data_IF_973055106070
#
_entry.id   IF_973055106070
#
_cell.length_a   1.000
_cell.length_b   1.000
_cell.length_c   1.000
_cell.angle_alpha   90.00
_cell.angle_beta   90.00
_cell.angle_gamma   90.00
#
_symmetry.space_group_name_H-M   'P 1'
#
loop_
_entity.id
_entity.type
_entity.pdbx_description
1 polymer ?
#
# COMPACT_ATOMS: atom_id res chain seq x y z
N UNK A 1 68.22 -17.31 42.89
CA UNK A 1 67.69 -16.87 41.94
C UNK A 1 66.75 -17.39 41.81
N UNK A 2 65.59 -17.15 41.81
CA UNK A 2 64.14 -17.96 42.12
C UNK A 2 62.92 -17.49 40.37
N UNK A 3 62.48 -18.37 40.08
CA UNK A 3 61.65 -18.22 38.53
C UNK A 3 60.48 -17.72 39.13
N UNK A 4 59.96 -16.24 38.67
CA UNK A 4 59.22 -14.91 38.95
C UNK A 4 58.40 -14.89 37.73
N UNK A 5 58.85 -15.88 36.43
CA UNK A 5 58.26 -15.81 35.42
C UNK A 5 56.84 -16.25 34.99
N UNK A 6 56.46 -17.17 36.12
CA UNK A 6 55.12 -18.24 35.84
C UNK A 6 54.56 -17.45 36.06
N UNK A 7 54.21 -16.58 37.16
CA UNK A 7 52.88 -15.87 37.13
C UNK A 7 52.58 -15.00 37.02
N UNK A 8 53.17 -13.74 35.97
CA UNK A 8 53.12 -12.66 34.59
C UNK A 8 52.90 -13.11 33.90
N UNK A 9 53.20 -14.31 33.26
CA UNK A 9 52.84 -15.04 31.83
C UNK A 9 51.30 -15.63 32.36
N UNK A 10 50.93 -16.20 33.35
CA UNK A 10 49.59 -16.51 33.09
C UNK A 10 48.21 -15.30 33.36
N UNK A 11 48.57 -14.60 34.05
CA UNK A 11 47.89 -12.83 34.48
C UNK A 11 48.15 -12.96 33.05
N UNK A 12 48.75 -12.10 31.71
CA UNK A 12 48.74 -11.74 30.51
C UNK A 12 48.11 -12.82 29.85
N UNK A 13 47.97 -13.91 29.88
CA UNK A 13 46.96 -14.79 28.94
C UNK A 13 45.66 -14.94 29.21
N UNK A 14 45.38 -14.39 30.73
CA UNK A 14 43.89 -14.40 31.15
C UNK A 14 43.77 -13.25 30.84
N UNK A 15 44.36 -12.24 30.95
CA UNK A 15 44.01 -10.59 30.09
C UNK A 15 43.56 -10.43 29.26
N UNK A 16 44.21 -11.46 28.40
CA UNK A 16 44.08 -11.19 26.43
C UNK A 16 42.99 -12.46 26.31
N UNK A 17 42.84 -13.50 27.48
CA UNK A 17 41.83 -14.35 26.95
C UNK A 17 40.43 -13.26 27.22
N UNK A 18 40.39 -12.45 28.01
CA UNK A 18 38.99 -11.35 28.50
C UNK A 18 39.05 -10.35 27.24
N UNK A 19 40.06 -9.76 26.73
CA UNK A 19 39.89 -8.71 26.01
C UNK A 19 39.10 -9.10 24.76
N UNK A 20 39.72 -10.54 24.26
CA UNK A 20 39.30 -11.26 23.54
C UNK A 20 37.69 -12.02 23.06
N UNK A 21 37.35 -12.55 24.80
CA UNK A 21 35.94 -12.60 24.95
C UNK A 21 34.90 -11.10 24.87
N UNK A 22 35.63 -10.21 24.83
CA UNK A 22 34.76 -8.68 25.00
C UNK A 22 34.28 -8.51 23.14
N UNK A 23 35.37 -8.44 22.89
CA UNK A 23 35.69 -8.13 21.50
C UNK A 23 34.82 -9.38 20.71
N UNK A 24 34.39 -10.35 20.87
CA UNK A 24 33.71 -11.68 20.71
C UNK A 24 32.17 -11.22 20.86
N UNK A 25 32.03 -10.62 22.25
CA UNK A 25 30.77 -10.12 22.41
C UNK A 25 30.30 -8.89 21.42
N UNK A 26 30.93 -7.82 21.26
CA UNK A 26 31.25 -7.00 21.01
C UNK A 26 30.79 -7.22 19.09
N UNK A 27 31.40 -8.09 18.57
CA UNK A 27 31.39 -8.80 17.07
C UNK A 27 29.68 -8.80 16.88
N UNK A 28 29.13 -9.83 18.19
CA UNK A 28 28.10 -10.57 18.07
C UNK A 28 26.98 -9.54 18.04
N UNK A 29 27.51 -8.32 19.08
CA UNK A 29 26.17 -7.27 19.24
C UNK A 29 26.34 -6.36 18.05
N UNK A 30 27.08 -6.61 17.24
CA UNK A 30 27.22 -5.67 15.80
C UNK A 30 26.43 -6.39 14.88
N UNK A 31 26.77 -7.66 15.11
CA UNK A 31 25.97 -8.57 14.17
C UNK A 31 24.69 -8.50 14.29
N UNK A 32 24.13 -9.22 15.39
CA UNK A 32 22.60 -8.68 15.92
C UNK A 32 22.31 -7.66 15.73
N UNK A 33 22.57 -6.65 15.93
CA UNK A 33 22.33 -4.89 15.43
C UNK A 33 21.96 -4.51 13.68
N UNK A 34 22.90 -5.33 12.80
CA UNK A 34 23.32 -4.92 11.29
C UNK A 34 21.98 -5.84 11.15
N UNK A 35 21.59 -7.45 11.48
CA UNK A 35 20.25 -8.29 11.03
C UNK A 35 19.11 -7.55 11.26
N UNK A 36 18.69 -6.88 12.58
CA UNK A 36 18.25 -5.96 13.14
C UNK A 36 17.71 -4.80 12.08
N UNK A 37 18.41 -3.83 11.56
CA UNK A 37 18.75 -2.95 10.46
C UNK A 37 18.00 -3.53 9.31
N UNK A 38 18.86 -4.33 8.69
CA UNK A 38 18.05 -5.32 7.94
C UNK A 38 16.86 -5.37 7.59
N UNK A 39 16.25 -5.66 8.53
CA UNK A 39 14.97 -5.96 8.39
C UNK A 39 13.87 -4.58 8.78
N UNK A 40 14.37 -3.22 8.94
CA UNK A 40 13.62 -2.44 9.11
C UNK A 40 13.58 -1.53 7.85
N UNK A 41 14.21 -1.61 6.37
CA UNK A 41 13.37 -1.18 4.81
C UNK A 41 14.06 0.60 5.32
N UNK A 42 14.14 1.18 6.51
CA UNK A 42 14.02 2.73 6.74
C UNK A 42 15.30 3.27 6.44
N UNK A 43 15.40 4.19 5.46
CA UNK A 43 16.67 4.67 5.57
C UNK A 43 16.79 5.63 7.39
N UNK A 44 15.99 5.88 7.59
CA UNK A 44 16.41 6.42 9.31
C UNK A 44 17.28 5.75 10.33
N UNK A 45 16.84 4.12 9.81
CA UNK A 45 17.14 2.74 10.61
C UNK A 45 18.88 3.06 10.34
N UNK A 46 19.54 3.36 9.35
CA UNK A 46 20.92 3.31 9.20
C UNK A 46 21.74 4.55 9.30
N UNK A 47 21.52 5.68 9.86
CA UNK A 47 22.06 7.13 10.13
C UNK A 47 22.68 6.83 11.49
N UNK A 48 22.50 5.73 12.46
CA UNK A 48 23.15 5.47 13.63
C UNK A 48 25.16 5.45 14.45
N UNK A 49 25.49 5.32 13.26
CA UNK A 49 26.87 5.44 13.31
C UNK A 49 27.69 6.41 14.32
N UNK A 50 26.89 7.28 14.98
CA UNK A 50 27.96 8.60 15.55
C UNK A 50 27.55 9.00 17.14
N UNK A 51 26.42 8.82 17.37
CA UNK A 51 26.03 10.49 18.66
C UNK A 51 24.90 9.45 19.58
N UNK A 52 25.35 9.16 20.59
CA UNK A 52 24.91 9.59 21.76
C UNK A 52 23.45 9.05 22.37
N UNK A 53 23.03 9.22 23.52
CA UNK A 53 21.80 8.16 24.27
C UNK A 53 20.81 9.19 23.72
N UNK A 54 20.41 10.47 23.14
CA UNK A 54 19.22 10.62 22.01
C UNK A 54 19.00 9.92 21.01
N UNK A 55 19.92 9.03 20.39
CA UNK A 55 19.60 7.91 19.50
C UNK A 55 19.18 6.81 19.90
N UNK A 56 19.01 6.37 21.27
CA UNK A 56 17.99 5.94 22.07
C UNK A 56 16.57 5.55 22.39
N UNK A 57 16.46 7.35 22.80
CA UNK A 57 15.46 7.17 22.49
C UNK A 57 14.31 7.78 20.85
N UNK A 58 15.35 7.92 20.12
CA UNK A 58 15.03 7.94 18.67
C UNK A 58 14.64 6.62 18.17
N UNK A 59 15.25 5.35 18.80
CA UNK A 59 14.97 3.89 18.00
C UNK A 59 14.21 3.47 18.83
N UNK A 60 14.00 3.95 19.50
CA UNK A 60 12.68 3.40 21.12
C UNK A 60 11.12 4.08 20.14
N UNK A 61 11.36 5.17 19.92
CA UNK A 61 10.22 5.92 18.83
C UNK A 61 9.80 5.11 17.71
N UNK A 62 11.02 5.02 16.90
CA UNK A 62 10.99 4.39 15.78
C UNK A 62 10.48 2.91 15.47
N UNK A 63 11.08 2.07 17.01
CA UNK A 63 10.98 0.90 16.84
C UNK A 63 9.16 1.26 17.01
N UNK A 64 8.42 1.75 18.34
CA UNK A 64 7.22 2.02 18.44
C UNK A 64 5.74 2.26 17.06
N UNK A 65 6.63 3.17 16.39
CA UNK A 65 6.18 3.92 14.52
C UNK A 65 6.04 2.35 13.78
N UNK A 66 7.66 1.68 14.16
CA UNK A 66 7.74 0.51 12.69
C UNK A 66 6.79 -0.35 13.60
N UNK A 67 6.31 -0.60 14.35
CA UNK A 67 5.48 -1.42 15.02
C UNK A 67 3.88 -1.06 14.62
N UNK A 68 3.65 0.29 14.76
CA UNK A 68 2.48 0.17 14.35
C UNK A 68 2.13 0.73 13.34
N UNK A 69 2.90 0.72 12.01
CA UNK A 69 2.69 0.88 11.03
C UNK A 69 2.13 2.49 10.99
N UNK A 70 2.76 3.77 11.42
CA UNK A 70 1.89 5.44 11.65
C UNK A 70 1.97 5.67 10.43
N UNK A 71 3.22 5.31 9.59
CA UNK A 71 3.65 5.78 8.32
C UNK A 71 3.74 4.85 6.98
N UNK A 72 3.53 5.53 6.50
CA UNK A 72 3.87 4.52 4.93
C UNK A 72 5.34 4.53 5.00
N UNK A 73 5.89 3.43 4.02
CA UNK A 73 7.07 3.23 3.80
C UNK A 73 7.31 4.81 3.09
N UNK A 74 8.58 5.60 3.39
CA UNK A 74 9.14 6.23 2.51
C UNK A 74 8.83 5.63 0.68
N UNK A 75 8.23 6.22 0.25
CA UNK A 75 8.04 6.40 -1.45
C UNK A 75 7.25 7.73 -2.35
N UNK A 76 8.50 7.62 -2.91
CA UNK A 76 7.98 9.25 -3.95
C UNK A 76 6.55 9.35 -4.76
N UNK A 77 6.14 7.48 -4.63
CA UNK A 77 4.54 7.38 -5.39
C UNK A 77 3.45 7.24 -3.93
N UNK A 78 4.41 7.16 -3.33
CA UNK A 78 3.29 7.31 -2.02
C UNK A 78 3.39 7.95 -0.68
N UNK A 79 3.86 9.35 -0.98
CA UNK A 79 3.99 10.16 0.09
C UNK A 79 2.90 11.48 0.54
N UNK A 80 2.57 10.19 1.72
CA UNK A 80 1.41 11.09 2.53
C UNK A 80 1.50 13.08 3.32
N UNK A 81 2.88 13.09 3.30
CA UNK A 81 3.77 14.27 3.98
C UNK A 81 3.81 15.35 2.21
N UNK A 82 4.18 14.70 1.57
CA UNK A 82 3.97 15.64 0.19
C UNK A 82 3.24 16.41 -0.09
N UNK A 83 3.74 17.52 0.23
CA UNK A 83 2.27 18.57 -0.09
C UNK A 83 2.91 19.17 -1.88
N UNK A 84 1.52 19.59 -2.20
CA UNK A 84 1.48 19.95 -3.68
C UNK A 84 2.00 21.41 -3.40
N UNK A 85 2.98 22.05 -4.25
CA UNK A 85 3.62 23.11 -3.88
C UNK A 85 2.33 24.06 -4.30
N UNK A 86 2.04 25.11 -3.46
CA UNK A 86 1.59 25.85 -3.25
C UNK A 86 0.39 26.14 -2.37
N UNK A 87 0.23 24.59 -2.33
CA UNK A 87 -1.21 23.92 -1.56
C UNK A 87 -1.09 23.29 -0.36
N UNK A 88 -2.27 23.30 0.48
CA UNK A 88 -1.76 22.84 2.08
C UNK A 88 -2.34 21.02 1.65
N UNK A 89 -3.18 20.65 0.30
CA UNK A 89 -2.97 19.63 -0.04
C UNK A 89 -1.51 18.50 -0.13
N UNK A 90 -1.72 17.05 0.72
CA UNK A 90 -1.03 16.51 0.69
C UNK A 90 -1.22 15.52 -1.07
N UNK A 91 0.11 14.96 -1.73
CA UNK A 91 0.05 14.54 -3.21
C UNK A 91 -0.82 13.26 -2.87
N UNK A 92 -0.84 12.28 -2.19
CA UNK A 92 -1.15 11.05 -1.70
C UNK A 92 -1.53 10.98 -0.19
N UNK A 93 -3.10 11.33 0.27
CA UNK A 93 -3.56 11.24 1.33
C UNK A 93 -3.89 9.97 1.63
N UNK A 94 -3.58 9.62 2.98
CA UNK A 94 -4.14 8.52 3.59
C UNK A 94 -5.24 8.15 4.34
N UNK A 95 -6.48 7.83 3.29
CA UNK A 95 -7.61 7.59 3.88
C UNK A 95 -8.27 6.43 4.33
N UNK A 96 -7.57 5.44 3.91
CA UNK A 96 -7.59 4.09 4.66
C UNK A 96 -6.05 3.47 5.20
N UNK A 97 -5.77 2.97 6.68
CA UNK A 97 -4.55 2.16 6.71
C UNK A 97 -4.94 0.65 7.88
N UNK A 98 -4.58 -0.10 7.84
CA UNK A 98 -4.54 -1.29 8.36
C UNK A 98 -3.39 -1.77 8.86
N UNK A 99 -3.42 -2.88 9.96
CA UNK A 99 -2.06 -4.02 10.02
C UNK A 99 -2.48 -4.86 11.09
N UNK A 100 -2.52 -5.92 10.51
CA UNK A 100 -2.18 -7.31 10.73
C UNK A 100 -0.81 -8.51 10.86
N UNK A 101 -0.91 -9.08 11.75
CA UNK A 101 0.44 -9.92 12.00
C UNK A 101 1.62 -9.67 10.81
N UNK A 102 2.16 -8.29 11.34
CA UNK A 102 3.68 -7.84 10.96
C UNK A 102 3.12 -7.67 8.95
N UNK A 103 2.05 -7.10 8.67
CA UNK A 103 1.47 -6.92 7.27
C UNK A 103 0.54 -5.46 7.71
N UNK A 104 0.90 -4.26 6.92
CA UNK A 104 0.28 -3.27 6.70
C UNK A 104 0.20 -2.47 5.16
N UNK A 105 -1.03 -1.89 5.81
CA UNK A 105 -1.72 -1.34 4.23
C UNK A 105 -1.55 0.04 4.65
N UNK A 106 -1.88 1.00 3.58
CA UNK A 106 -2.43 1.94 3.34
C UNK A 106 -3.08 2.31 1.86
N UNK A 107 -4.39 2.87 2.33
CA UNK A 107 -4.82 3.42 0.81
C UNK A 107 -4.91 4.64 0.41
N UNK A 108 -5.12 5.16 -0.67
CA UNK A 108 -4.48 6.83 -1.19
C UNK A 108 -5.92 6.87 -2.72
N UNK A 109 -6.67 7.85 -2.85
CA UNK A 109 -7.05 8.26 -3.89
C UNK A 109 -6.63 8.08 -4.96
N UNK A 110 -6.65 6.93 -5.96
CA UNK A 110 -6.01 7.62 -7.66
C UNK A 110 -7.11 8.21 -8.78
N UNK A 111 -8.16 8.08 -8.59
CA UNK A 111 -8.81 9.01 -9.68
C UNK A 111 -8.49 10.14 -9.60
N UNK A 112 -9.67 10.92 -10.67
CA UNK A 112 -9.34 12.55 -11.24
C UNK A 112 -9.16 13.31 -10.12
N UNK A 113 -8.43 14.37 -10.07
CA UNK A 113 -8.55 16.16 -9.44
C UNK A 113 -9.34 16.48 -9.32
N UNK A 114 -10.45 15.68 -9.87
CA UNK A 114 -11.94 16.64 -10.44
C UNK A 114 -13.30 15.86 -9.30
N UNK A 115 -12.38 14.30 -8.52
CA UNK A 115 -13.26 13.34 -7.82
C UNK A 115 -14.22 12.39 -8.82
N UNK A 116 -14.06 12.58 -9.90
CA UNK A 116 -15.21 11.92 -11.01
C UNK A 116 -14.61 10.02 -10.73
N UNK A 117 -15.64 9.38 -10.49
CA UNK A 117 -15.56 7.91 -10.85
C UNK A 117 -14.89 7.27 -12.46
N UNK A 118 -14.43 6.83 -12.25
CA UNK A 118 -13.93 6.67 -13.61
C UNK A 118 -15.01 5.90 -14.30
N UNK A 119 -14.95 5.92 -16.18
CA UNK A 119 -16.43 5.57 -16.35
C UNK A 119 -16.40 3.98 -17.39
N UNK A 120 -14.96 3.48 -17.30
CA UNK A 120 -14.27 2.29 -17.22
C UNK A 120 -13.58 1.72 -16.64
N UNK A 121 -13.13 -0.01 -16.21
CA UNK A 121 -12.45 -0.32 -15.44
C UNK A 121 -10.82 -0.52 -16.07
N UNK A 122 -10.11 -0.71 -15.26
CA UNK A 122 -8.45 -0.61 -16.26
C UNK A 122 -7.98 0.80 -16.22
N UNK A 123 -6.72 0.87 -17.07
CA UNK A 123 -6.07 1.96 -17.16
C UNK A 123 -6.83 2.81 -18.14
N UNK A 124 -7.94 3.45 -17.73
CA UNK A 124 -8.50 4.29 -18.88
C UNK A 124 -7.74 5.13 -19.59
N UNK A 125 -6.79 5.78 -19.07
CA UNK A 125 -6.24 7.19 -19.12
C UNK A 125 -4.75 6.53 -20.05
N UNK A 126 -4.21 5.28 -20.21
CA UNK A 126 -3.57 4.80 -20.87
C UNK A 126 -4.24 4.21 -22.25
N UNK A 127 -5.52 3.35 -22.31
CA UNK A 127 -6.62 3.13 -23.63
C UNK A 127 -7.59 4.77 -24.04
N UNK A 128 -6.31 5.40 -23.97
CA UNK A 128 -7.18 6.56 -25.03
C UNK A 128 -7.22 6.01 -26.63
N UNK A 129 -8.27 5.78 -26.91
CA UNK A 129 -7.63 5.10 -28.65
C UNK A 129 -6.68 5.51 -29.76
N UNK A 130 -5.45 5.39 -29.57
CA UNK A 130 -4.25 5.82 -30.39
C UNK A 130 -3.99 6.10 -31.68
N UNK A 131 -5.77 6.76 -32.18
CA UNK A 131 -6.27 6.48 -33.33
C UNK A 131 -7.01 5.06 -33.74
N UNK A 132 -8.46 5.53 -33.29
CA UNK A 132 -9.60 4.81 -34.13
C UNK A 132 -11.13 4.52 -33.12
N UNK A 133 -11.05 5.00 -31.87
CA UNK A 133 -12.55 4.27 -30.99
C UNK A 133 -13.47 5.76 -30.96
N UNK A 134 -14.11 6.59 -32.09
CA UNK A 134 -14.71 8.04 -31.99
C UNK A 134 -15.99 7.70 -30.61
N UNK A 135 -16.72 6.20 -30.63
CA UNK A 135 -17.51 5.93 -29.59
C UNK A 135 -16.63 6.03 -28.36
N UNK A 136 -15.89 5.47 -28.06
CA UNK A 136 -15.31 5.65 -26.32
C UNK A 136 -14.64 7.18 -26.15
N UNK A 137 -14.53 8.32 -27.15
CA UNK A 137 -14.31 9.36 -27.11
C UNK A 137 -15.58 10.04 -27.06
N UNK A 138 -16.92 9.63 -27.75
CA UNK A 138 -17.99 10.12 -27.61
C UNK A 138 -18.65 9.74 -26.27
N UNK A 139 -18.64 8.89 -25.41
CA UNK A 139 -18.55 8.38 -24.35
C UNK A 139 -17.92 9.24 -23.49
N UNK A 140 -17.07 9.70 -23.62
CA UNK A 140 -16.26 10.39 -21.83
C UNK A 140 -16.75 11.64 -22.35
N UNK A 141 -17.07 12.23 -24.01
CA UNK A 141 -17.71 13.71 -24.13
C UNK A 141 -19.10 13.62 -24.02
N UNK A 142 -19.84 12.76 -23.72
CA UNK A 142 -21.84 12.78 -23.14
C UNK A 142 -21.40 13.22 -21.84
N UNK A 143 -22.11 14.21 -21.65
CA UNK A 143 -22.55 15.02 -20.39
C UNK A 143 -23.43 14.36 -19.71
N UNK A 144 -23.77 14.08 -18.69
CA UNK A 144 -24.76 13.44 -17.79
C UNK A 144 -24.51 11.49 -17.57
N UNK A 145 -23.78 11.56 -17.86
CA UNK A 145 -23.48 9.68 -17.44
C UNK A 145 -22.41 9.62 -16.30
N UNK A 146 -22.83 9.49 -15.05
CA UNK A 146 -21.73 9.36 -14.19
C UNK A 146 -21.09 8.37 -13.94
N UNK A 147 -19.75 8.48 -13.66
CA UNK A 147 -18.48 7.40 -13.62
C UNK A 147 -18.90 6.60 -12.23
N UNK A 148 -18.48 5.30 -12.62
CA UNK A 148 -18.72 3.89 -12.03
C UNK A 148 -18.05 3.22 -11.65
N UNK A 149 -17.10 3.60 -11.56
CA UNK A 149 -15.62 2.76 -11.42
C UNK A 149 -14.80 3.64 -10.30
N UNK A 150 -14.65 3.12 -8.98
CA UNK A 150 -14.26 3.52 -7.58
C UNK A 150 -12.30 3.83 -8.26
N UNK A 151 -11.46 4.17 -8.44
CA UNK A 151 -9.98 4.02 -8.20
C UNK A 151 -9.24 4.69 -6.67
N UNK A 152 -8.61 3.28 -6.36
CA UNK A 152 -7.77 3.75 -5.32
C UNK A 152 -6.42 3.12 -5.32
N UNK A 153 -5.23 3.74 -4.85
CA UNK A 153 -3.83 3.32 -4.81
C UNK A 153 -4.03 2.13 -3.92
N UNK A 154 -3.71 1.31 -3.90
CA UNK A 154 -3.14 0.74 -1.85
C UNK A 154 -1.78 0.09 -2.24
N UNK A 155 -1.11 0.65 -1.07
CA UNK A 155 0.59 0.21 -0.75
C UNK A 155 0.10 -0.87 0.45
N UNK A 156 1.01 -1.80 0.32
CA UNK A 156 0.63 -3.62 1.09
C UNK A 156 2.57 -3.64 1.49
N UNK A 157 2.54 -3.22 2.66
CA UNK A 157 4.01 -3.47 3.38
C UNK A 157 4.09 -5.12 3.75
N UNK A 158 4.96 -5.91 3.89
CA UNK A 158 5.26 -6.96 4.23
C UNK A 158 6.72 -7.07 5.68
N UNK A 159 5.98 -6.96 6.71
CA UNK A 159 7.40 -6.75 7.81
C UNK A 159 7.65 -7.65 8.64
N UNK A 160 6.70 -8.87 8.07
CA UNK A 160 7.15 -10.10 9.02
C UNK A 160 8.71 -10.93 8.90
N UNK A 161 8.79 -11.67 9.19
CA UNK A 161 10.24 -12.49 9.04
C UNK A 161 10.00 -13.25 7.82
N UNK A 162 9.35 -13.85 6.95
CA UNK A 162 9.31 -14.58 5.77
C UNK A 162 8.78 -13.81 4.99
N UNK A 163 8.78 -14.91 3.19
CA UNK A 163 7.76 -13.97 2.31
C UNK A 163 6.38 -14.33 2.42
N UNK A 164 5.37 -13.39 2.18
CA UNK A 164 4.67 -13.00 2.33
C UNK A 164 3.70 -12.62 0.49
N UNK A 165 2.78 -13.98 0.39
CA UNK A 165 1.74 -13.65 -0.92
C UNK A 165 0.62 -12.49 -1.03
N UNK A 166 0.49 -11.76 -1.35
CA UNK A 166 -0.55 -11.25 -1.56
C UNK A 166 -1.67 -11.21 -2.79
N UNK A 167 -2.55 -11.39 -2.22
CA UNK A 167 -3.90 -11.67 -3.45
C UNK A 167 -4.71 -10.31 -3.45
N UNK A 168 -3.82 -10.34 -5.04
CA UNK A 168 -4.68 -8.46 -5.25
C UNK A 168 -5.99 -8.85 -5.50
N UNK A 169 -6.86 -10.01 -6.56
CA UNK A 169 -7.81 -10.14 -7.11
C UNK A 169 -8.91 -10.46 -6.02
N UNK A 170 -8.15 -10.66 -5.32
CA UNK A 170 -9.52 -11.17 -3.71
C UNK A 170 -9.49 -10.02 -2.49
N UNK A 171 -8.67 -8.50 -2.90
CA UNK A 171 -9.18 -7.41 -2.23
C UNK A 171 -10.44 -7.22 -2.43
N UNK A 172 -11.09 -6.66 -1.58
CA UNK A 172 -12.47 -6.59 -1.15
C UNK A 172 -12.82 -5.19 -0.59
N UNK A 173 -14.25 -4.49 -0.95
CA UNK A 173 -13.99 -3.01 -0.58
C UNK A 173 -15.63 -3.57 0.38
N UNK A 174 -15.27 -3.48 1.67
CA UNK A 174 -16.67 -3.83 2.39
C UNK A 174 -17.71 -2.34 2.15
N UNK A 175 -18.73 -2.32 2.03
CA UNK A 175 -20.19 -1.66 2.26
C UNK A 175 -20.36 -1.43 3.76
N UNK A 176 -20.92 -0.21 4.19
CA UNK A 176 -21.66 0.35 5.46
C UNK A 176 -22.74 -0.26 4.82
N UNK A 177 -23.40 -0.80 5.90
CA UNK A 177 -25.25 -1.03 5.39
C UNK A 177 -25.99 -0.01 5.73
N UNK A 178 -25.90 0.95 5.90
CA UNK A 178 -26.26 2.11 6.17
C UNK A 178 -26.20 2.11 4.42
N UNK A 179 -25.39 1.89 3.52
CA UNK A 179 -25.52 2.49 2.11
C UNK A 179 -25.62 1.04 1.49
N UNK A 180 -25.89 0.26 1.89
CA UNK A 180 -26.55 -1.36 1.08
C UNK A 180 -27.27 -0.75 0.12
N UNK A 181 -28.45 -0.10 0.52
CA UNK A 181 -29.54 -0.12 -0.57
C UNK A 181 -28.71 0.53 -1.88
N UNK A 182 -27.93 1.95 -1.37
CA UNK A 182 -27.50 2.98 -2.68
C UNK A 182 -26.36 1.74 -3.41
N UNK A 183 -25.81 1.14 -2.84
CA UNK A 183 -24.60 0.28 -3.39
C UNK A 183 -25.35 -0.74 -4.47
N UNK A 184 -26.50 -1.36 -4.12
CA UNK A 184 -27.60 -2.43 -5.04
C UNK A 184 -27.76 -1.85 -5.93
N UNK A 185 -28.40 -0.23 -5.85
CA UNK A 185 -28.84 0.32 -6.73
C UNK A 185 -28.00 0.52 -7.95
N UNK A 186 -27.33 0.43 -7.71
CA UNK A 186 -25.79 0.78 -8.70
C UNK A 186 -25.53 -0.45 -9.36
N UNK A 187 -25.26 -1.34 -8.80
CA UNK A 187 -25.12 -2.94 -9.32
C UNK A 187 -25.45 -3.06 -10.73
N UNK A 188 -25.03 -3.73 -11.48
CA UNK A 188 -26.05 -4.12 -13.04
C UNK A 188 -26.06 -5.72 -12.91
N UNK A 189 -26.96 -5.94 -13.85
CA UNK A 189 -27.56 -7.69 -13.66
C UNK A 189 -25.98 -8.25 -14.05
N UNK A 190 -25.90 -9.32 -13.13
CA UNK A 190 -24.66 -10.12 -13.39
C UNK A 190 -23.27 -9.97 -12.59
N UNK A 191 -23.45 -8.78 -12.17
CA UNK A 191 -22.31 -8.48 -11.35
C UNK A 191 -22.50 -9.10 -9.61
N UNK A 192 -21.32 -9.38 -9.33
CA UNK A 192 -21.55 -10.64 -8.13
C UNK A 192 -20.60 -9.33 -6.89
N UNK A 193 -21.48 -10.11 -5.43
CA UNK A 193 -21.20 -9.44 -4.31
C UNK A 193 -20.88 -10.17 -3.36
N UNK A 194 -20.08 -10.20 -2.52
CA UNK A 194 -19.98 -11.15 -1.55
C UNK A 194 -20.34 -10.98 0.21
N UNK A 195 -20.90 -11.83 0.91
CA UNK A 195 -21.43 -11.45 1.95
C UNK A 195 -19.95 -11.01 3.19
N UNK A 196 -20.36 -10.10 3.78
CA UNK A 196 -19.11 -10.05 4.84
C UNK A 196 -19.87 -8.88 6.22
N UNK A 197 -18.73 -8.58 6.64
CA UNK A 197 -19.23 -8.11 8.13
C UNK A 197 -18.32 -7.05 8.44
N UNK A 198 -19.11 -5.90 8.55
CA UNK A 198 -18.58 -4.32 9.45
C UNK A 198 -16.78 -4.50 10.08
N UNK A 199 -16.54 -3.42 10.58
CA UNK A 199 -15.90 -3.55 11.76
C UNK A 199 -16.21 -3.97 13.18
N UNK A 200 -17.44 -3.75 13.23
CA UNK A 200 -18.32 -3.88 14.38
C UNK A 200 -19.03 -5.04 14.73
N UNK A 201 -19.18 -5.82 13.28
CA UNK A 201 -20.21 -7.24 13.09
C UNK A 201 -21.34 -7.33 12.63
N UNK A 202 -21.87 -6.12 12.07
CA UNK A 202 -22.95 -6.06 11.70
C UNK A 202 -22.58 -6.64 10.44
N UNK A 203 -23.83 -7.79 9.59
CA UNK A 203 -23.55 -8.44 8.43
C UNK A 203 -23.84 -7.24 7.56
N UNK A 204 -23.18 -7.40 6.37
CA UNK A 204 -23.31 -6.60 4.94
C UNK A 204 -22.84 -7.08 3.99
N UNK A 205 -22.26 -6.30 2.93
CA UNK A 205 -21.58 -6.93 1.41
C UNK A 205 -20.78 -6.23 1.47
N UNK A 206 -20.24 -6.98 0.55
CA UNK A 206 -18.72 -5.92 0.04
C UNK A 206 -18.27 -6.62 -1.68
N UNK A 207 -17.85 -5.65 -2.51
CA UNK A 207 -17.57 -5.65 -3.61
C UNK A 207 -15.74 -6.07 -3.82
N UNK A 208 -16.40 -7.13 -4.69
CA UNK A 208 -14.34 -7.61 -5.31
C UNK A 208 -14.03 -6.83 -6.60
N UNK A 209 -12.70 -6.25 -6.61
CA UNK A 209 -12.12 -5.41 -7.29
C UNK A 209 -12.70 -6.37 -8.67
N UNK A 210 -13.46 -5.07 -9.41
CA UNK A 210 -13.33 -5.01 -11.04
C UNK A 210 -12.01 -4.98 -12.21
N UNK A 211 -10.79 -4.34 -11.15
CA UNK A 211 -9.89 -4.03 -12.29
C UNK A 211 -8.71 -3.89 -10.73
N UNK A 212 -7.51 -4.87 -10.83
CA UNK A 212 -6.42 -4.95 -9.85
C UNK A 212 -5.21 -5.20 -11.04
N UNK A 213 -3.81 -4.28 -10.26
CA UNK A 213 -2.46 -4.51 -10.73
C UNK A 213 -1.39 -3.55 -10.17
N UNK A 214 -0.46 -4.51 -10.49
CA UNK A 214 0.71 -3.48 -9.81
C UNK A 214 1.22 -2.59 -10.47
N UNK A 215 1.39 -1.74 -9.63
CA UNK A 215 1.86 -0.26 -10.33
C UNK A 215 3.63 -0.29 -9.98
N UNK A 216 3.94 -0.83 -8.96
CA UNK A 216 4.88 -0.23 -8.44
C UNK A 216 5.33 -1.55 -7.02
N UNK A 217 6.85 -1.88 -7.20
CA UNK A 217 7.93 -2.61 -6.01
C UNK A 217 8.99 -1.57 -5.51
N UNK A 218 8.75 -1.53 -4.23
CA UNK A 218 10.15 -0.92 -3.29
C UNK A 218 10.11 0.48 -4.12
N UNK A 219 8.99 1.19 -4.10
CA UNK A 219 9.12 2.65 -4.70
C UNK A 219 9.86 2.41 -6.34
N UNK A 220 10.04 1.51 -7.05
CA UNK A 220 10.01 1.54 -8.24
C UNK A 220 9.03 1.33 -8.86
N UNK A 221 8.68 2.55 -10.16
CA UNK A 221 7.65 1.92 -11.04
C UNK A 221 7.86 0.45 -11.98
N UNK A 222 6.74 -0.33 -11.51
CA UNK A 222 7.47 -1.52 -12.88
C UNK A 222 6.49 -1.41 -14.07
N UNK A 223 5.10 -0.91 -13.76
CA UNK A 223 4.38 -0.99 -15.27
C UNK A 223 4.32 0.82 -15.23
N UNK A 224 4.66 1.13 -16.89
CA UNK A 224 3.63 2.47 -16.63
C UNK A 224 3.21 2.29 -18.58
N UNK A 225 2.46 3.10 -18.41
CA UNK A 225 1.08 2.78 -19.36
C UNK A 225 0.41 1.32 -19.43
N UNK A 226 0.91 0.83 -18.19
CA UNK A 226 -0.08 -1.11 -18.35
C UNK A 226 1.05 -1.41 -19.17
N UNK A 227 2.00 -1.16 -19.78
CA UNK A 227 3.32 -2.11 -20.12
C UNK A 227 4.61 -2.11 -18.75
N UNK A 228 4.66 -3.28 -18.48
CA UNK A 228 6.15 -3.29 -17.34
C UNK A 228 7.37 -2.86 -18.79
N UNK A 229 8.13 -2.42 -17.53
CA UNK A 229 8.68 -1.13 -18.07
C UNK A 229 10.24 -1.96 -18.66
N UNK A 230 11.08 -1.20 -19.66
CA UNK A 230 11.91 -2.12 -20.53
C UNK A 230 13.11 -2.56 -20.01
N UNK A 231 13.15 -2.01 -18.59
CA UNK A 231 14.80 -1.87 -17.91
C UNK A 231 14.10 -3.14 -17.23
N UNK A 232 15.66 -4.27 -17.65
CA UNK A 232 15.64 -5.63 -17.51
C UNK A 232 16.28 -6.19 -15.60
N UNK A 233 16.82 -5.17 -14.93
CA UNK A 233 16.87 -5.42 -13.77
C UNK A 233 15.26 -4.89 -13.32
N UNK A 234 14.27 -3.87 -13.42
CA UNK A 234 12.88 -3.88 -12.90
C UNK A 234 12.23 -4.81 -13.47
N UNK A 235 12.66 -5.06 -14.60
CA UNK A 235 11.48 -6.47 -15.16
C UNK A 235 11.71 -7.90 -14.82
N UNK A 236 12.94 -7.86 -14.19
CA UNK A 236 13.37 -9.52 -13.47
C UNK A 236 12.89 -9.43 -12.65
N UNK A 237 13.08 -8.08 -11.67
CA UNK A 237 12.23 -8.18 -10.28
C UNK A 237 10.67 -8.28 -10.34
N UNK A 238 10.09 -7.28 -10.81
CA UNK A 238 8.61 -7.88 -11.57
C UNK A 238 8.68 -8.81 -11.69
N UNK A 239 8.98 -9.79 -12.73
CA UNK A 239 8.94 -11.42 -13.22
C UNK A 239 9.08 -12.78 -11.94
N UNK A 240 9.80 -12.10 -11.13
CA UNK A 240 10.35 -12.67 -9.45
C UNK A 240 9.11 -12.59 -8.40
N UNK A 241 8.43 -11.25 -8.54
CA UNK A 241 7.84 -10.38 -7.72
C UNK A 241 6.06 -11.51 -8.10
N UNK A 242 5.73 -11.14 -9.24
CA UNK A 242 4.79 -11.80 -9.82
C UNK A 242 4.25 -13.17 -9.91
N UNK A 243 3.44 -14.13 -8.82
CA UNK A 243 3.85 -15.09 -9.17
C UNK A 243 2.56 -15.84 -10.12
N UNK A 244 1.12 -14.83 -9.87
CA UNK A 244 0.11 -14.87 -10.95
C UNK A 244 -0.48 -13.55 -11.55
N UNK A 245 0.38 -13.34 -12.55
CA UNK A 245 0.00 -11.85 -13.20
C UNK A 245 -2.35 -11.51 -13.27
N UNK A 246 -2.99 -13.12 -13.64
CA UNK A 246 -4.38 -13.09 -13.77
C UNK A 246 -5.19 -12.93 -12.58
N UNK A 247 -4.70 -13.02 -11.50
CA UNK A 247 -5.09 -13.30 -10.05
C UNK A 247 -4.47 -11.99 -9.10
N UNK A 248 -2.96 -11.48 -9.67
CA UNK A 248 -2.55 -10.36 -9.65
C UNK A 248 -1.98 -10.96 -7.97
N UNK A 249 -1.25 -11.97 -7.88
CA UNK A 249 -0.69 -12.83 -6.91
C UNK A 249 0.75 -12.21 -6.66
N UNK A 250 1.09 -11.14 -5.69
CA UNK A 250 2.45 -10.90 -5.80
C UNK A 250 3.23 -11.50 -4.36
N UNK A 251 4.05 -12.14 -4.23
CA UNK A 251 5.61 -12.44 -3.58
C UNK A 251 5.49 -11.09 -3.25
N UNK A 252 6.06 -10.83 -2.01
CA UNK A 252 6.98 -9.71 -0.99
C UNK A 252 7.95 -10.80 -0.12
N UNK A 253 9.11 -10.42 -0.11
CA UNK A 253 9.88 -10.63 0.49
C UNK A 253 10.01 -9.79 2.07
N UNK A 254 10.74 -9.84 3.19
CA UNK A 254 10.92 -9.53 4.20
C UNK A 254 11.25 -7.85 3.98
N UNK A 255 10.55 -6.84 4.64
CA UNK A 255 10.53 -5.24 4.38
C UNK A 255 9.77 -4.76 3.14
N UNK A 256 9.97 -5.49 2.40
CA UNK A 256 9.36 -5.49 0.85
C UNK A 256 7.97 -4.59 0.39
N UNK A 257 7.35 -3.79 -0.07
CA UNK A 257 5.98 -3.84 -0.15
C UNK A 257 5.58 -2.85 -1.72
N UNK A 258 4.56 -3.66 -2.33
CA UNK A 258 3.94 -3.24 -3.35
C UNK A 258 3.22 -1.81 -3.30
N UNK A 259 2.46 -1.08 -4.94
CA UNK A 259 1.43 -0.57 -4.55
C UNK A 259 0.83 -1.03 -5.50
N UNK A 260 -0.40 -1.18 -5.45
CA UNK A 260 -1.32 -1.79 -6.33
C UNK A 260 -2.24 -0.70 -6.91
N UNK A 261 -2.85 -0.92 -7.89
CA UNK A 261 -4.00 0.45 -8.36
C UNK A 261 -5.05 -0.65 -8.31
N UNK A 262 -6.50 -0.35 -7.60
CA UNK A 262 -7.27 -1.22 -7.36
C UNK A 262 -8.91 -0.82 -7.62
N UNK A 263 -9.42 -1.01 -8.56
CA UNK A 263 -10.99 -0.64 -9.14
C UNK A 263 -12.07 -1.48 -8.69
N UNK A 264 -13.02 -0.29 -7.82
CA UNK A 264 -14.53 -1.06 -7.27
C UNK A 264 -15.70 -0.67 -8.09
N UNK A 265 -16.03 -1.34 -8.33
CA UNK A 265 -17.97 -0.79 -8.98
C UNK A 265 -18.92 -0.47 -8.02
N UNK A 266 -18.34 0.65 -7.33
CA UNK A 266 -19.32 1.53 -6.62
C UNK A 266 -20.39 2.79 -6.51
N UNK A 267 -20.21 3.51 -8.08
CA UNK A 267 -20.61 3.98 -8.49
C UNK A 267 -22.03 3.93 -9.46
N UNK A 268 -22.48 4.63 -10.38
CA UNK A 268 -23.78 4.30 -11.43
C UNK A 268 -24.99 4.39 -10.94
N UNK A 269 -24.85 5.07 -10.24
CA UNK A 269 -26.09 5.73 -9.88
C UNK A 269 -25.48 7.03 -9.66
N UNK A 270 -26.97 8.22 -10.13
CA UNK A 270 -26.59 9.81 -10.00
C UNK A 270 -25.79 10.08 -8.80
N UNK A 271 -26.25 9.74 -7.29
CA UNK A 271 -26.39 9.67 -5.79
C UNK A 271 -24.38 9.76 -6.09
N UNK A 272 -24.01 8.36 -6.15
CA UNK A 272 -22.48 8.08 -6.44
C UNK A 272 -21.85 8.00 -7.74
N UNK A 273 -21.66 9.65 -7.95
CA UNK A 273 -20.65 10.07 -9.26
C UNK A 273 -19.34 10.82 -8.75
N UNK A 274 -19.03 10.61 -7.58
CA UNK A 274 -17.57 10.86 -6.96
C UNK A 274 -17.07 10.48 -6.41
N UNK A 275 -15.59 10.43 -5.78
CA UNK A 275 -14.80 9.58 -5.22
C UNK A 275 -15.18 9.77 -3.26
N UNK A 276 -15.50 11.10 -3.14
CA UNK A 276 -15.88 11.28 -1.62
C UNK A 276 -17.29 10.61 -1.33
N UNK A 277 -17.96 10.12 -2.10
CA UNK A 277 -19.59 9.74 -1.91
C UNK A 277 -19.31 8.19 -1.72
N UNK A 278 -18.51 7.41 -3.15
CA UNK A 278 -18.03 6.28 -3.19
C UNK A 278 -16.94 6.00 -1.82
N UNK A 279 -16.28 6.75 -1.14
CA UNK A 279 -15.40 6.60 0.11
C UNK A 279 -16.43 6.78 1.29
N UNK A 280 -17.47 7.20 1.13
CA UNK A 280 -18.51 7.74 2.27
C UNK A 280 -19.26 5.95 3.00
N UNK A 281 -19.36 5.56 1.90
CA UNK A 281 -20.39 3.98 1.57
C UNK A 281 -19.43 3.04 2.10
N UNK A 282 -17.99 3.20 2.38
CA UNK A 282 -16.82 2.03 2.62
C UNK A 282 -16.60 2.20 4.25
N UNK A 283 -16.78 1.09 4.36
CA UNK A 283 -16.58 0.74 6.13
C UNK A 283 -14.72 0.50 6.21
N UNK A 284 -14.10 -0.22 5.28
CA UNK A 284 -12.77 -1.07 5.26
C UNK A 284 -12.49 -1.89 4.20
N UNK A 285 -11.28 -2.04 3.77
CA UNK A 285 -10.85 -2.56 2.90
C UNK A 285 -10.68 -4.16 3.49
N UNK A 286 -10.21 -5.15 2.92
CA UNK A 286 -9.82 -6.79 3.93
C UNK A 286 -8.73 -7.14 2.20
N UNK A 287 -7.58 -7.06 2.88
CA UNK A 287 -6.34 -7.11 2.25
C UNK A 287 -5.90 -8.19 2.53
N UNK A 288 -6.17 -9.92 1.56
CA UNK A 288 -5.31 -11.06 1.83
C UNK A 288 -4.53 -11.37 1.55
N UNK A 289 -3.73 -11.68 2.55
CA UNK A 289 -2.27 -12.18 2.44
C UNK A 289 -2.42 -13.38 3.39
N UNK A 290 -0.89 -14.46 2.28
CA UNK A 290 -0.64 -15.68 2.94
C UNK A 290 1.23 -15.98 2.78
N UNK A 291 1.19 -16.39 4.28
CA UNK A 291 2.82 -16.91 4.16
C UNK A 291 3.04 -17.67 3.02
N UNK A 292 4.08 -17.17 2.40
CA UNK A 292 4.39 -17.84 0.95
C UNK A 292 4.81 -19.55 1.57
N UNK A 293 4.37 -20.57 0.36
CA UNK A 293 4.86 -21.72 0.37
C UNK A 293 5.56 -22.29 -0.53
N UNK A 294 6.31 -22.62 -1.30
CA UNK A 294 6.49 -23.63 -2.48
C UNK A 294 6.05 -24.77 -2.71
N UNK A 295 4.91 -24.87 -1.84
CA UNK A 295 4.12 -26.24 -1.86
C UNK A 295 2.46 -25.52 -2.40
N UNK A 296 2.51 -24.09 -2.43
CA UNK A 296 1.54 -23.53 -3.26
C UNK A 296 1.20 -23.29 -4.35
N UNK A 297 0.67 -24.37 -5.43
CA UNK A 297 0.08 -24.48 -6.68
C UNK A 297 -0.59 -24.32 -6.87
N UNK A 298 -0.79 -23.77 -8.47
CA UNK A 298 -2.58 -23.44 -8.39
C UNK A 298 -2.79 -22.36 -9.53
N UNK A 299 -3.76 -21.69 -9.65
CA UNK A 299 -4.39 -20.27 -9.63
C UNK A 299 -4.56 -19.72 -8.07
N UNK A 300 -4.05 -18.45 -8.06
CA UNK A 300 -4.49 -17.64 -6.68
C UNK A 300 -6.15 -17.25 -6.65
N UNK A 301 -6.54 -17.39 -7.72
CA UNK A 301 -7.97 -17.05 -7.79
C UNK A 301 -9.09 -17.35 -6.40
N UNK A 302 -9.41 -17.35 -5.96
CA UNK A 302 -10.36 -17.90 -4.78
C UNK A 302 -9.65 -18.93 -3.91
N UNK A 303 -8.25 -18.50 -3.44
CA UNK A 303 -7.67 -19.48 -2.69
C UNK A 303 -7.92 -18.63 -1.25
N UNK A 304 -8.65 -17.51 -1.22
CA UNK A 304 -9.50 -17.17 0.22
C UNK A 304 -10.82 -17.91 0.59
N UNK A 305 -11.11 -18.53 -0.62
CA UNK A 305 -12.64 -19.49 -0.65
C UNK A 305 -12.30 -20.90 -0.71
N UNK A 306 -10.90 -21.14 -1.03
CA UNK A 306 -10.62 -22.82 -0.64
C UNK A 306 -11.29 -23.22 0.54
N UNK A 307 -11.77 -24.24 0.54
CA UNK A 307 -11.84 -25.22 1.63
C UNK A 307 -10.71 -25.85 2.51
N UNK A 308 -9.47 -25.38 1.59
CA UNK A 308 -8.54 -26.29 2.52
C UNK A 308 -7.98 -25.42 4.31
N UNK A 309 -8.15 -25.87 4.85
CA UNK A 309 -8.15 -25.67 6.01
C UNK A 309 -7.05 -24.97 6.98
N UNK A 310 -6.03 -25.61 5.96
CA UNK A 310 -4.36 -24.89 6.52
C UNK A 310 -4.26 -23.84 5.67
N UNK A 311 -4.88 -23.25 4.58
CA UNK A 311 -4.66 -22.25 4.12
C UNK A 311 -5.71 -21.20 4.75
N UNK A 312 -6.82 -21.58 5.22
CA UNK A 312 -7.74 -20.72 5.77
C UNK A 312 -7.08 -20.18 6.87
N UNK A 313 -6.40 -21.54 7.61
CA UNK A 313 -5.84 -20.82 9.68
C UNK A 313 -4.79 -20.10 9.24
N UNK A 314 -3.90 -20.11 8.00
CA UNK A 314 -2.96 -19.59 7.29
C UNK A 314 -2.89 -17.85 7.42
N UNK A 315 -4.29 -17.87 6.45
CA UNK A 315 -4.42 -16.75 6.16
C UNK A 315 -4.97 -15.64 6.84
N UNK A 316 -3.85 -14.29 6.56
CA UNK A 316 -3.67 -13.35 7.22
C UNK A 316 -5.15 -12.03 6.25
N UNK A 317 -6.10 -11.73 6.74
CA UNK A 317 -6.75 -11.32 6.33
C UNK A 317 -6.96 -9.43 7.12
N UNK A 318 -5.92 -8.34 6.19
CA UNK A 318 -5.76 -7.93 6.98
C UNK A 318 -6.64 -6.35 6.59
N UNK A 319 -7.03 -5.69 7.83
CA UNK A 319 -8.40 -5.31 7.34
C UNK A 319 -7.74 -3.48 7.65
N UNK A 320 -8.04 -2.75 6.91
CA UNK A 320 -7.79 -1.35 6.30
C UNK A 320 -9.18 -0.55 6.56
N UNK A 321 -9.49 0.01 8.62
CA UNK A 321 -10.45 0.97 7.72
C UNK A 321 -10.17 2.19 7.37
N UNK A 322 -11.59 2.78 6.75
CA UNK A 322 -11.88 4.16 6.78
C UNK A 322 -11.93 4.93 7.31
N UNK A 323 -10.79 6.17 7.58
CA UNK A 323 -10.34 7.59 8.40
C UNK A 323 -11.61 8.40 7.20
N UNK A 324 -12.88 8.40 7.83
CA UNK A 324 -13.87 9.39 7.11
C UNK A 324 -13.39 10.72 7.61
N UNK A 325 -12.49 11.31 8.46
CA UNK A 325 -12.28 12.58 8.78
C UNK A 325 -11.20 12.99 7.90
N UNK A 326 -10.35 11.99 7.39
CA UNK A 326 -9.86 12.64 6.71
C UNK A 326 -9.72 12.96 5.31
N UNK A 327 -10.94 11.76 4.51
CA UNK A 327 -11.85 12.10 3.57
C UNK A 327 -12.33 13.53 3.64
N UNK A 328 -13.93 13.96 4.68
CA UNK A 328 -13.97 14.53 4.88
C UNK A 328 -13.15 16.20 4.64
N UNK A 329 -12.13 16.02 5.18
CA UNK A 329 -10.76 17.17 5.58
C UNK A 329 -10.21 17.39 3.99
N UNK A 330 -10.45 16.48 3.27
CA UNK A 330 -9.47 16.51 2.13
C UNK A 330 -10.55 17.51 0.97
N UNK A 331 -11.87 16.42 0.78
CA UNK A 331 -13.04 16.78 0.13
C UNK A 331 -13.85 18.22 0.54
N UNK A 332 -13.33 18.76 1.47
CA UNK A 332 -13.99 20.00 2.02
C UNK A 332 -14.11 21.13 1.30
N UNK A 333 -13.05 21.73 0.79
CA UNK A 333 -13.64 22.64 -0.62
C UNK A 333 -14.28 22.59 -1.39
N UNK A 334 -13.98 21.09 -1.55
CA UNK A 334 -15.19 20.49 -2.81
C UNK A 334 -16.71 20.36 -2.76
N UNK A 335 -16.87 20.05 -1.43
CA UNK A 335 -18.40 20.21 -0.83
C UNK A 335 -18.67 21.06 -0.80
N UNK A 336 -18.20 22.59 0.10
CA UNK A 336 -17.89 23.77 0.45
C UNK A 336 -18.17 24.88 -0.37
N UNK A 337 -17.04 24.71 -1.79
CA UNK A 337 -17.04 26.16 -2.98
C UNK A 337 -17.23 24.87 -4.11
N UNK A 338 -17.45 24.07 -4.36
CA UNK A 338 -17.62 23.53 -5.81
C UNK A 338 -16.66 22.68 -6.02
N UNK A 339 -16.63 21.99 -7.25
CA UNK A 339 -15.44 21.49 -8.20
C UNK A 339 -14.69 22.62 -8.36
N UNK A 340 -15.07 23.53 -9.20
CA UNK A 340 -13.92 24.83 -9.95
C UNK A 340 -13.15 24.99 -8.35
N UNK A 341 -13.72 25.51 -6.96
CA UNK A 341 -12.49 26.22 -6.40
C UNK A 341 -11.54 24.86 -5.72
N UNK A 342 -12.19 23.60 -5.94
CA UNK A 342 -11.02 22.60 -5.29
C UNK A 342 -10.06 22.64 -6.68
N UNK A 343 -10.41 22.42 -7.58
CA UNK A 343 -9.48 22.61 -8.76
C UNK A 343 -9.22 23.42 -9.10
N UNK A 344 -9.23 24.79 -9.03
CA UNK A 344 -8.47 25.76 -8.49
C UNK A 344 -7.44 26.24 -7.98
N UNK A 345 -7.75 25.67 -6.90
CA UNK A 345 -6.76 25.35 -5.73
C UNK A 345 -6.08 24.62 -6.19
N UNK A 346 -5.93 23.31 -6.54
CA UNK A 346 -4.84 21.84 -6.97
C UNK A 346 -4.43 22.75 -8.71
N UNK A 347 -4.96 23.44 -9.42
CA UNK A 347 -4.53 23.72 -10.72
C UNK A 347 -3.43 25.20 -11.09
N UNK A 348 -4.21 26.49 -10.03
CA UNK A 348 -3.49 27.36 -10.47
C UNK A 348 -1.66 27.39 -9.79
N UNK A 349 -1.16 26.60 -9.97
CA UNK A 349 0.03 25.28 -9.15
C UNK A 349 0.78 24.82 -10.24
N UNK A 350 0.28 24.02 -10.97
CA UNK A 350 0.75 23.04 -12.12
C UNK A 350 1.32 23.88 -12.77
N UNK A 351 0.31 25.22 -13.20
CA UNK A 351 0.91 26.19 -14.65
C UNK A 351 2.31 27.34 -13.44
N UNK A 352 1.98 27.05 -12.19
CA UNK A 352 3.37 27.66 -11.72
C UNK A 352 4.60 27.18 -11.59
N UNK A 353 5.00 25.41 -11.63
CA UNK A 353 5.54 24.82 -12.10
C UNK A 353 6.52 24.40 -13.09
N UNK A 354 5.26 24.76 -14.37
CA UNK A 354 6.41 24.74 -15.43
C UNK A 354 6.72 26.62 -16.47
N UNK A 355 6.23 27.55 -15.69
CA UNK A 355 7.14 28.89 -15.66
C UNK A 355 8.27 28.64 -15.01
N UNK A 356 8.73 28.05 -13.69
CA UNK A 356 9.96 28.69 -13.21
C UNK A 356 10.85 27.54 -13.75
N UNK A 357 10.84 26.44 -15.15
CA UNK A 357 12.16 25.59 -15.54
C UNK A 357 12.78 26.81 -16.66
N UNK A 358 12.16 28.21 -17.03
CA UNK A 358 12.88 28.34 -17.88
C UNK A 358 13.84 29.66 -16.64
#
# INVERSE_FOLDING_TARGET
>A
MENFTSASDALMRDGRKGVNALHAQLKDQKKQTREKKAQCGNASCQKEEEVGKALLADWKNHKKSCTSFSDPPLCHLFDPKRKIAGCSYVEHPVFARGTQDGMGCWATPHGSVTGELARKPGNALTNLPSKGNTYDLMLHMMPGIPGSWFDIRLMVQNRTKGPMLLLGSEIVAVIKDSHRKDFLGGIRDGETHLPAKELNGTATIAQPPSYVDITALNGKTVKEGGEVVKDKPLRDAYSTALIDGDSCAVLLQPAEHAILEVQFRLGGIQEVSREFHAWAMLDHFVIPCLPYSTTLSGSFRGVSRHTDKDVQASLVNMRAPIIHKDVDNWYHDFVTRGERAHVAQMMQMLMGMAMNKT
#
